data_IF_528350140824
#
_entry.id   IF_528350140824
#
_cell.length_a   1.000
_cell.length_b   1.000
_cell.length_c   1.000
_cell.angle_alpha   90.00
_cell.angle_beta   90.00
_cell.angle_gamma   90.00
#
_symmetry.space_group_name_H-M   'P 1'
#
loop_
_entity.id
_entity.type
_entity.pdbx_description
1 polymer ?
#
# COMPACT_ATOMS: atom_id res chain seq x y z
N UNK A 1 -11.23 2.55 -4.09
CA UNK A 1 -10.14 2.97 -5.04
C UNK A 1 -9.15 1.91 -4.19
N UNK A 2 -8.68 1.63 -3.52
CA UNK A 2 -7.44 0.80 -3.16
C UNK A 2 -8.09 -0.91 -3.21
N UNK A 3 -9.27 -1.51 -2.86
CA UNK A 3 -9.98 -2.50 -2.84
C UNK A 3 -10.05 -2.48 -4.72
N UNK A 4 -10.34 -1.75 -5.59
CA UNK A 4 -10.35 -1.46 -6.75
C UNK A 4 -9.36 -1.78 -7.46
N UNK A 5 -8.12 -1.37 -6.97
CA UNK A 5 -6.69 -0.97 -7.54
C UNK A 5 -6.24 -2.57 -7.07
N UNK A 6 -6.56 -3.41 -6.49
CA UNK A 6 -5.83 -4.16 -5.97
C UNK A 6 -6.80 -5.57 -6.71
N UNK A 7 -8.12 -5.48 -7.20
CA UNK A 7 -8.68 -6.31 -8.25
C UNK A 7 -8.12 -5.83 -9.63
N UNK A 8 -7.75 -4.48 -10.04
CA UNK A 8 -6.94 -4.34 -11.50
C UNK A 8 -5.80 -4.88 -11.79
N UNK A 9 -5.20 -4.58 -10.71
CA UNK A 9 -3.57 -5.81 -10.49
C UNK A 9 -3.97 -7.14 -10.34
N UNK A 10 -5.46 -7.77 -10.10
CA UNK A 10 -5.78 -9.64 -10.62
C UNK A 10 -4.42 -10.54 -9.18
N UNK A 11 -4.45 -9.34 -7.92
CA UNK A 11 -3.92 -9.70 -6.68
C UNK A 11 -4.68 -10.97 -5.84
N UNK A 12 -4.49 -11.55 -5.38
CA UNK A 12 -5.47 -12.38 -4.22
C UNK A 12 -4.63 -11.92 -2.72
N UNK A 13 -3.48 -12.78 -2.60
CA UNK A 13 -2.26 -12.09 -1.52
C UNK A 13 -1.40 -10.94 -1.68
N UNK A 14 -1.41 -10.23 -0.29
CA UNK A 14 -0.84 -9.02 -0.04
C UNK A 14 -0.32 -9.24 1.13
N UNK A 15 0.81 -8.53 1.32
CA UNK A 15 1.21 -7.98 2.47
C UNK A 15 1.23 -6.14 2.87
N UNK A 16 0.89 -5.90 4.31
CA UNK A 16 0.40 -4.34 4.81
C UNK A 16 0.96 -3.72 5.43
N UNK A 17 1.16 -2.82 5.09
CA UNK A 17 1.71 -1.26 6.29
C UNK A 17 0.85 -0.39 6.56
N UNK A 18 0.23 -0.24 7.74
CA UNK A 18 -0.10 0.53 8.27
C UNK A 18 0.11 1.59 9.45
N UNK A 19 0.13 2.74 9.71
CA UNK A 19 0.38 3.40 10.80
C UNK A 19 -0.82 3.40 12.07
N UNK A 20 -1.41 2.91 12.02
CA UNK A 20 -2.60 2.67 13.30
C UNK A 20 -2.13 1.75 14.45
N UNK A 21 -2.92 1.90 15.41
CA UNK A 21 -2.58 1.21 16.50
C UNK A 21 -3.38 -0.16 15.93
N UNK A 22 -2.95 -1.14 16.48
CA UNK A 22 -3.33 -2.64 16.06
C UNK A 22 -5.13 -2.82 15.89
N UNK A 23 -5.77 -2.71 17.29
CA UNK A 23 -7.32 -2.47 16.69
C UNK A 23 -8.03 -2.29 15.12
N UNK A 24 -7.18 -0.64 14.97
CA UNK A 24 -7.34 -0.63 13.71
C UNK A 24 -6.75 -1.18 12.50
N UNK A 25 -5.86 -1.32 12.93
CA UNK A 25 -4.66 -2.44 12.20
C UNK A 25 -6.22 -3.46 11.46
N UNK A 26 -6.78 -4.25 12.51
CA UNK A 26 -7.78 -4.96 12.00
C UNK A 26 -8.26 -5.02 11.62
N UNK A 27 -9.05 -3.93 11.85
CA UNK A 27 -10.42 -3.73 11.10
C UNK A 27 -9.87 -3.43 10.04
N UNK A 28 -9.32 -3.22 9.44
CA UNK A 28 -8.57 -2.29 7.88
C UNK A 28 -8.18 -3.90 7.27
N UNK A 29 -7.38 -4.68 7.84
CA UNK A 29 -7.27 -6.01 7.68
C UNK A 29 -8.52 -6.69 7.33
N UNK A 30 -9.59 -6.92 8.31
CA UNK A 30 -11.14 -7.76 8.04
C UNK A 30 -11.50 -7.26 7.03
N UNK A 31 -11.68 -6.06 6.53
CA UNK A 31 -12.43 -4.88 5.60
C UNK A 31 -12.27 -5.60 4.06
N UNK A 32 -10.43 -5.75 4.06
CA UNK A 32 -10.00 -6.18 2.83
C UNK A 32 -10.05 -7.65 2.34
N UNK A 33 -10.17 -8.46 3.65
CA UNK A 33 -10.23 -10.19 3.36
C UNK A 33 -11.63 -10.26 3.37
N UNK A 34 -12.83 -9.99 3.86
CA UNK A 34 -14.23 -9.92 3.42
C UNK A 34 -14.57 -9.26 2.09
N UNK A 35 -13.24 -8.27 1.12
CA UNK A 35 -13.31 -8.00 -0.37
C UNK A 35 -12.88 -9.27 -0.70
N UNK A 36 -12.39 -10.23 -0.32
CA UNK A 36 -11.98 -11.35 -1.14
C UNK A 36 -10.55 -11.82 -1.59
N UNK A 37 -9.80 -10.46 -0.69
CA UNK A 37 -8.36 -10.47 -0.55
C UNK A 37 -7.78 -11.63 0.25
N UNK A 38 -6.15 -12.02 0.54
CA UNK A 38 -5.88 -12.74 1.90
C UNK A 38 -4.43 -11.49 2.51
N UNK A 39 -4.37 -11.19 3.79
CA UNK A 39 -3.11 -10.22 4.09
C UNK A 39 -2.42 -11.40 4.80
N UNK A 40 -1.51 -11.91 4.13
CA UNK A 40 -0.55 -12.91 4.66
C UNK A 40 0.72 -12.30 5.59
N UNK A 41 1.03 -11.34 5.36
CA UNK A 41 1.80 -10.53 6.70
C UNK A 41 1.58 -8.99 6.94
N UNK A 42 1.37 -8.29 8.09
CA UNK A 42 1.08 -6.95 7.87
C UNK A 42 2.20 -6.36 9.37
N UNK A 43 2.40 -5.09 9.39
CA UNK A 43 2.79 -3.97 10.01
C UNK A 43 1.54 -3.31 10.82
N UNK A 44 1.39 -2.84 11.99
CA UNK A 44 0.75 -1.67 12.59
C UNK A 44 2.12 -0.92 13.12
N UNK A 45 2.32 0.46 12.85
CA UNK A 45 3.40 1.58 13.06
C UNK A 45 3.16 1.84 15.06
N UNK A 46 1.86 1.66 15.07
CA UNK A 46 1.04 2.25 16.33
C UNK A 46 1.63 3.54 16.47
N UNK A 47 1.22 4.66 15.99
CA UNK A 47 1.48 6.03 15.69
C UNK A 47 -0.01 6.65 15.99
N UNK A 48 -0.65 6.98 17.06
CA UNK A 48 -1.53 7.53 17.52
C UNK A 48 -1.94 8.63 16.81
N UNK A 49 -0.86 9.50 16.93
CA UNK A 49 -1.52 11.03 16.97
C UNK A 49 -1.14 11.56 14.96
N UNK A 50 -1.80 11.71 14.12
CA UNK A 50 -1.65 11.83 13.17
C UNK A 50 -0.72 12.70 12.39
N UNK A 51 -0.80 13.81 13.38
CA UNK A 51 0.32 14.82 12.72
C UNK A 51 1.95 14.12 13.01
N UNK A 52 1.83 12.88 13.95
CA UNK A 52 3.04 12.45 13.66
C UNK A 52 3.41 11.14 12.38
N UNK A 53 2.00 10.68 12.47
CA UNK A 53 2.32 10.09 10.70
C UNK A 53 2.60 10.74 9.93
N UNK A 54 2.07 11.75 9.66
CA UNK A 54 2.25 12.49 8.66
C UNK A 54 3.70 12.76 8.45
N UNK A 55 4.42 12.94 9.89
CA UNK A 55 6.24 13.28 9.83
C UNK A 55 6.88 12.03 10.09
N UNK A 56 6.91 10.66 9.49
CA UNK A 56 6.88 9.59 9.74
C UNK A 56 7.73 9.55 8.38
N UNK A 57 9.13 9.14 8.70
CA UNK A 57 10.16 9.18 7.62
C UNK A 57 10.24 8.48 6.72
N UNK A 58 9.40 8.18 5.35
CA UNK A 58 9.31 7.12 4.25
C UNK A 58 10.39 6.54 3.88
N UNK A 59 11.97 6.47 4.13
CA UNK A 59 13.02 6.08 4.00
C UNK A 59 13.07 4.65 5.24
N UNK A 60 12.33 4.14 5.70
CA UNK A 60 12.23 3.47 6.87
C UNK A 60 11.28 2.43 6.41
N UNK A 61 10.34 2.83 5.67
CA UNK A 61 9.65 2.12 5.13
C UNK A 61 9.96 0.85 4.23
N UNK A 62 11.50 1.28 3.52
CA UNK A 62 11.94 0.02 2.91
C UNK A 62 12.53 -1.40 4.13
N UNK A 63 12.65 -0.71 5.18
CA UNK A 63 13.47 -1.44 6.10
C UNK A 63 12.51 -2.09 7.19
N UNK A 64 11.02 -1.53 7.15
CA UNK A 64 10.05 -2.11 7.99
C UNK A 64 9.72 -3.40 6.84
N UNK A 65 9.62 -3.27 5.49
CA UNK A 65 8.93 -4.44 4.71
C UNK A 65 9.56 -5.41 4.39
N UNK A 66 11.70 -5.07 4.70
CA UNK A 66 12.09 -6.29 4.73
C UNK A 66 12.22 -7.14 6.00
N UNK A 67 11.39 -6.72 7.32
CA UNK A 67 11.46 -7.97 8.57
C UNK A 67 9.84 -8.22 7.79
N UNK A 68 9.31 -8.48 7.30
CA UNK A 68 8.05 -8.61 6.58
C UNK A 68 8.30 -10.02 6.08
N UNK A 69 7.28 -11.15 5.76
CA UNK A 69 7.33 -12.30 4.55
C UNK A 69 6.22 -11.47 3.34
N UNK A 70 7.20 -11.35 2.63
CA UNK A 70 6.83 -11.31 1.14
C UNK A 70 6.87 -12.13 0.25
N UNK A 71 7.68 -13.01 0.33
CA UNK A 71 8.25 -13.90 -0.82
C UNK A 71 6.54 -14.71 -1.79
N UNK A 72 5.84 -14.59 -0.83
CA UNK A 72 4.52 -15.73 -1.10
C UNK A 72 3.26 -14.39 -1.47
N UNK A 73 3.46 -13.24 -1.33
CA UNK A 73 2.86 -11.94 -2.02
C UNK A 73 2.70 -11.88 -3.18
N UNK A 74 1.58 -11.40 -3.62
CA UNK A 74 1.46 -10.62 -5.42
C UNK A 74 1.60 -9.75 -5.57
N UNK A 75 1.14 -8.74 -4.09
CA UNK A 75 1.41 -7.49 -3.94
C UNK A 75 1.53 -6.82 -2.15
N UNK A 76 2.27 -5.23 -2.33
CA UNK A 76 2.42 -4.87 -0.71
C UNK A 76 1.53 -3.03 -1.31
N UNK A 77 0.77 -3.49 -0.03
CA UNK A 77 0.24 -2.31 0.31
C UNK A 77 1.02 -1.55 1.43
N UNK A 78 2.49 -0.51 0.80
CA UNK A 78 3.07 -0.06 1.32
C UNK A 78 2.61 0.84 2.68
N UNK A 79 1.00 1.85 2.07
CA UNK A 79 0.82 2.66 2.98
C UNK A 79 -0.92 2.31 3.02
N UNK A 80 -2.22 1.64 3.74
CA UNK A 80 -3.08 1.73 3.68
C UNK A 80 -3.94 3.20 4.03
N UNK A 81 -3.22 3.98 4.93
CA UNK A 81 -3.10 5.16 5.18
C UNK A 81 -3.29 6.43 3.94
N UNK A 82 -3.63 7.54 3.79
CA UNK A 82 -3.38 8.79 3.39
C UNK A 82 -2.19 9.97 3.94
N UNK A 83 -2.51 9.45 5.18
CA UNK A 83 -1.31 10.84 5.81
C UNK A 83 0.16 10.41 6.03
N UNK A 84 0.82 9.13 5.70
CA UNK A 84 1.92 8.32 5.92
C UNK A 84 2.50 8.35 5.00
N UNK A 85 3.66 9.28 4.80
CA UNK A 85 4.84 9.52 3.27
C UNK A 85 4.88 8.31 2.94
N UNK A 86 4.64 7.86 1.82
CA UNK A 86 5.15 6.48 0.76
C UNK A 86 5.42 6.60 -0.22
N UNK A 87 5.28 7.80 -1.12
CA UNK A 87 5.20 7.81 -2.43
C UNK A 87 7.10 7.39 -2.80
N UNK A 88 8.08 8.48 -2.16
CA UNK A 88 9.16 8.27 -2.50
C UNK A 88 9.88 6.70 -1.97
N UNK A 89 9.08 5.82 -1.49
CA UNK A 89 9.40 4.51 -0.90
C UNK A 89 8.84 3.69 -1.96
N UNK A 90 8.51 4.02 -2.85
CA UNK A 90 7.51 2.78 -3.45
C UNK A 90 8.52 2.00 -4.24
N UNK A 91 9.17 2.92 -5.75
CA UNK A 91 10.56 2.07 -6.53
C UNK A 91 11.13 1.16 -5.51
N UNK A 92 11.77 1.89 -4.17
CA UNK A 92 13.47 0.59 -3.48
C UNK A 92 12.13 -0.54 -3.06
N UNK A 93 11.17 -0.23 -2.56
CA UNK A 93 10.49 -1.22 -2.00
C UNK A 93 9.93 -2.36 -3.31
N UNK A 94 9.40 -2.18 -4.44
CA UNK A 94 8.93 -3.00 -5.26
C UNK A 94 10.54 -3.47 -5.86
N UNK A 95 11.86 -2.76 -5.76
CA UNK A 95 13.09 -2.65 -6.54
C UNK A 95 13.61 -4.26 -5.56
N UNK A 96 13.37 -3.78 -3.60
CA UNK A 96 13.86 -4.53 -2.86
C UNK A 96 13.53 -6.54 -3.06
N UNK A 97 12.08 -5.92 -3.46
CA UNK A 97 10.80 -7.43 -3.20
C UNK A 97 10.71 -7.94 -4.43
N UNK A 98 10.95 -7.45 -5.77
CA UNK A 98 10.13 -7.89 -7.03
C UNK A 98 8.63 -7.76 -6.75
N UNK A 99 8.12 -7.28 -5.65
CA UNK A 99 6.46 -7.34 -6.00
C UNK A 99 5.76 -5.72 -6.57
N UNK A 100 4.92 -5.91 -7.16
CA UNK A 100 4.35 -4.50 -7.30
C UNK A 100 3.65 -4.16 -5.88
N UNK A 101 4.13 -2.58 -6.08
CA UNK A 101 3.57 -1.73 -4.57
C UNK A 101 2.84 -0.95 -4.74
N UNK A 102 1.58 -0.87 -4.08
CA UNK A 102 0.43 0.10 -3.71
C UNK A 102 0.25 0.95 -2.33
N UNK A 103 -0.24 2.18 -2.52
CA UNK A 103 -0.50 2.91 -1.23
C UNK A 103 -1.70 3.29 -1.74
N UNK A 104 -2.97 3.73 -0.21
CA UNK A 104 -4.33 4.55 -0.55
C UNK A 104 -3.95 5.62 -1.44
N UNK A 105 -2.84 6.26 -1.55
CA UNK A 105 -2.76 7.53 -2.57
C UNK A 105 -2.26 7.16 -4.08
N UNK A 106 -1.94 6.72 -3.96
CA UNK A 106 -1.94 5.57 -5.30
C UNK A 106 -2.84 4.85 -6.04
N UNK A 107 -3.54 4.02 -5.72
CA UNK A 107 -4.63 3.99 -5.67
C UNK A 107 -5.76 4.97 -6.24
N UNK A 108 -6.30 5.82 -5.25
CA UNK A 108 -6.92 7.29 -5.24
C UNK A 108 -6.78 7.63 -6.64
N UNK A 109 -4.98 8.49 -6.79
CA UNK A 109 -5.23 8.81 -8.17
C UNK A 109 -5.47 7.84 -9.61
N UNK A 110 -5.42 6.48 -9.32
CA UNK A 110 -5.35 6.06 -10.58
C UNK A 110 -7.12 5.80 -10.40
N UNK A 111 -7.98 5.46 -9.30
CA UNK A 111 -9.39 6.09 -9.65
C UNK A 111 -9.84 7.25 -10.44
N UNK A 112 -9.17 7.79 -10.03
CA UNK A 112 -9.44 9.50 -10.38
C UNK A 112 -9.02 9.60 -11.86
N UNK A 113 -7.73 9.22 -12.20
CA UNK A 113 -7.53 9.12 -14.00
C UNK A 113 -8.23 8.52 -14.05
N UNK A 114 -9.27 7.32 -14.09
CA UNK A 114 -9.76 6.16 -14.93
C UNK A 114 -10.99 6.89 -14.82
N UNK A 115 -11.64 7.61 -13.28
CA UNK A 115 -12.78 8.27 -13.50
C UNK A 115 -12.76 9.46 -14.98
N UNK A 116 -11.73 10.04 -15.16
CA UNK A 116 -11.50 10.93 -15.84
C UNK A 116 -11.39 10.53 -17.12
N UNK A 117 -11.26 9.44 -17.89
CA UNK A 117 -11.10 9.33 -19.08
C UNK A 117 -9.60 9.25 -19.28
N UNK A 118 -9.18 9.36 -18.51
CA UNK A 118 -7.51 9.94 -18.35
C UNK A 118 -6.10 8.28 -18.20
N UNK A 119 -5.56 8.81 -19.24
CA UNK A 119 -4.53 7.49 -19.46
C UNK A 119 -3.50 7.57 -17.70
N UNK A 120 -3.74 6.35 -16.84
CA UNK A 120 -3.23 6.01 -16.40
C UNK A 120 -1.48 5.83 -15.72
N UNK A 121 -0.73 6.82 -16.45
CA UNK A 121 0.58 6.61 -16.41
C UNK A 121 0.72 7.81 -15.59
N UNK A 122 1.81 7.38 -14.78
CA UNK A 122 2.36 8.12 -13.79
C UNK A 122 3.72 8.38 -13.36
N UNK A 123 5.06 8.57 -13.53
CA UNK A 123 6.17 7.86 -13.87
C UNK A 123 6.73 8.02 -12.17
N UNK A 124 7.22 6.74 -12.08
CA UNK A 124 7.56 6.80 -10.72
C UNK A 124 6.49 6.50 -9.33
N UNK A 125 5.45 6.38 -9.51
CA UNK A 125 4.79 5.69 -9.17
C UNK A 125 4.03 4.69 -8.71
N UNK A 126 4.69 4.09 -8.85
CA UNK A 126 4.43 2.02 -8.88
C UNK A 126 4.28 1.40 -10.05
N UNK A 127 3.86 0.49 -9.76
CA UNK A 127 3.28 -0.64 -11.14
C UNK A 127 1.51 -0.66 -11.40
N UNK A 128 0.98 -0.14 -10.52
CA UNK A 128 -0.78 0.34 -10.68
C UNK A 128 -0.99 1.44 -11.73
N UNK A 129 0.36 2.73 -11.72
CA UNK A 129 0.43 3.70 -12.78
C UNK A 129 1.23 3.76 -13.84
N UNK A 130 1.78 2.29 -14.14
CA UNK A 130 2.72 2.29 -15.39
C UNK A 130 2.28 2.44 -16.57
N UNK A 131 0.91 1.99 -17.14
CA UNK A 131 0.34 1.91 -18.20
C UNK A 131 -0.25 0.39 -18.12
#
# INVERSE_FOLDING_TARGET
ALVDALKVMGVKRIALVAPYMVPLTKLVIDYIEHEGFEVSDWRALEIADNLEVGRHDPSKLPAIVSGMKTDDVDAIVLSACVQMPSLAAIAQVEAATGKPVVTAAVATTYAMLSELGLEQVVPGAGALLSG
#
